data_IF_136276013814
#
_entry.id   IF_136276013814
#
_cell.length_a   1.000
_cell.length_b   1.000
_cell.length_c   1.000
_cell.angle_alpha   90.00
_cell.angle_beta   90.00
_cell.angle_gamma   90.00
#
_symmetry.space_group_name_H-M   'P 1'
#
loop_
_entity.id
_entity.type
_entity.pdbx_description
1 polymer ?
#
# COMPACT_ATOMS: atom_id res chain seq x y z
N UNK A 1 23.34 -39.20 -57.47
CA UNK A 1 24.02 -39.14 -58.41
C UNK A 1 22.90 -38.71 -59.25
N UNK A 2 22.46 -36.90 -58.94
CA UNK A 2 21.46 -36.12 -59.56
C UNK A 2 21.87 -35.93 -60.52
N UNK A 3 23.06 -35.79 -61.60
CA UNK A 3 23.45 -35.68 -62.90
C UNK A 3 22.45 -36.46 -63.74
N UNK A 4 22.55 -38.21 -63.72
CA UNK A 4 22.23 -38.71 -64.73
C UNK A 4 20.57 -38.49 -65.24
N UNK A 5 19.65 -38.25 -63.80
CA UNK A 5 18.17 -38.12 -63.89
C UNK A 5 17.66 -36.51 -64.44
N UNK A 6 18.73 -35.60 -64.43
CA UNK A 6 18.46 -34.11 -65.03
C UNK A 6 19.21 -34.22 -66.34
N UNK A 7 20.34 -34.91 -66.73
CA UNK A 7 20.43 -35.06 -68.29
C UNK A 7 19.64 -36.07 -69.26
N UNK A 8 18.56 -36.99 -68.25
CA UNK A 8 17.87 -38.00 -69.44
C UNK A 8 16.73 -36.88 -69.60
N UNK A 9 16.53 -36.02 -68.65
CA UNK A 9 15.45 -35.03 -68.62
C UNK A 9 15.52 -34.27 -70.02
N UNK A 10 16.98 -33.41 -69.55
CA UNK A 10 17.36 -32.39 -70.90
C UNK A 10 17.13 -32.99 -71.97
N UNK A 11 17.78 -34.14 -72.36
CA UNK A 11 17.78 -35.17 -73.77
C UNK A 11 16.39 -35.15 -74.22
N UNK A 12 15.32 -36.09 -73.52
CA UNK A 12 14.07 -35.92 -73.75
C UNK A 12 13.82 -34.45 -74.49
N UNK A 13 13.94 -33.48 -73.33
CA UNK A 13 12.94 -31.88 -73.95
C UNK A 13 13.97 -31.63 -75.54
N UNK A 14 15.10 -31.73 -75.62
CA UNK A 14 15.79 -31.56 -77.14
C UNK A 14 15.47 -31.99 -77.82
N UNK A 15 15.30 -33.08 -78.07
CA UNK A 15 14.08 -33.93 -78.98
C UNK A 15 13.42 -33.80 -79.61
N UNK A 16 12.64 -33.32 -78.37
CA UNK A 16 10.84 -33.02 -78.49
C UNK A 16 10.70 -31.54 -79.59
N UNK A 17 11.73 -30.49 -79.37
CA UNK A 17 11.88 -29.30 -79.54
C UNK A 17 12.68 -29.05 -81.23
N UNK A 18 13.16 -30.61 -81.64
CA UNK A 18 13.61 -30.56 -82.86
C UNK A 18 12.57 -31.04 -83.83
N UNK A 19 11.90 -32.01 -83.53
CA UNK A 19 10.51 -32.21 -84.12
C UNK A 19 9.67 -31.86 -84.80
N UNK A 20 9.48 -30.37 -83.70
CA UNK A 20 8.36 -29.42 -83.87
C UNK A 20 8.93 -28.31 -85.32
N UNK A 21 10.04 -29.01 -85.72
CA UNK A 21 10.24 -27.51 -86.94
C UNK A 21 10.59 -28.17 -88.26
N UNK A 22 9.71 -29.34 -88.62
CA UNK A 22 9.26 -29.01 -90.09
C UNK A 22 7.95 -30.12 -90.46
N UNK A 23 7.07 -29.34 -91.13
CA UNK A 23 6.04 -29.56 -92.20
C UNK A 23 4.48 -28.47 -91.68
N UNK A 24 3.55 -28.56 -92.49
CA UNK A 24 2.90 -27.04 -93.01
C UNK A 24 1.49 -27.50 -91.85
N UNK A 25 0.62 -26.38 -91.64
CA UNK A 25 -0.67 -26.54 -90.63
C UNK A 25 -1.75 -27.43 -91.39
N UNK A 26 -1.97 -27.91 -89.75
CA UNK A 26 -2.97 -28.50 -90.29
C UNK A 26 -3.89 -28.31 -88.35
N UNK A 27 -4.91 -27.41 -89.00
CA UNK A 27 -5.17 -26.69 -87.71
C UNK A 27 -5.94 -27.43 -86.52
N UNK A 28 -6.35 -28.73 -86.72
CA UNK A 28 -6.95 -29.55 -85.75
C UNK A 28 -6.58 -29.82 -84.41
N UNK A 29 -4.82 -30.57 -84.79
CA UNK A 29 -4.08 -30.77 -83.37
C UNK A 29 -4.69 -29.36 -82.17
N UNK A 30 -4.26 -28.42 -82.65
CA UNK A 30 -4.24 -26.96 -82.25
C UNK A 30 -5.50 -26.71 -81.40
N UNK A 31 -6.75 -27.27 -81.58
CA UNK A 31 -7.49 -26.83 -80.77
C UNK A 31 -7.87 -28.01 -80.01
N UNK A 32 -7.00 -29.29 -80.04
CA UNK A 32 -7.51 -30.39 -78.75
C UNK A 32 -6.43 -30.22 -77.69
N UNK A 33 -5.24 -29.21 -78.11
CA UNK A 33 -4.26 -28.64 -77.31
C UNK A 33 -4.73 -27.54 -76.40
N UNK A 34 -5.01 -26.73 -77.08
CA UNK A 34 -5.97 -25.93 -76.65
C UNK A 34 -6.99 -25.85 -75.54
N UNK A 35 -8.00 -26.97 -75.91
CA UNK A 35 -8.93 -27.80 -75.24
C UNK A 35 -8.84 -28.20 -73.58
N UNK A 36 -7.79 -29.03 -73.60
CA UNK A 36 -7.34 -30.08 -72.83
C UNK A 36 -5.88 -28.37 -71.39
N UNK A 37 -5.62 -27.95 -72.13
CA UNK A 37 -4.79 -26.98 -71.86
C UNK A 37 -5.91 -26.07 -70.44
N UNK A 38 -6.99 -25.83 -71.29
CA UNK A 38 -8.08 -24.51 -70.92
C UNK A 38 -8.90 -25.48 -69.74
N UNK A 39 -9.29 -26.38 -70.30
CA UNK A 39 -9.69 -27.74 -69.15
C UNK A 39 -9.00 -28.02 -67.63
N UNK A 40 -7.83 -28.16 -68.07
CA UNK A 40 -6.76 -28.50 -66.99
C UNK A 40 -6.20 -26.97 -65.94
N UNK A 41 -6.31 -25.94 -66.69
CA UNK A 41 -6.48 -24.62 -66.04
C UNK A 41 -7.72 -24.31 -64.83
N UNK A 42 -8.89 -24.53 -65.65
CA UNK A 42 -10.17 -24.02 -65.15
C UNK A 42 -10.00 -24.91 -63.58
N UNK A 43 -9.95 -26.62 -63.89
CA UNK A 43 -9.85 -27.29 -63.11
C UNK A 43 -9.23 -27.57 -61.95
N UNK A 44 -7.56 -26.93 -62.32
CA UNK A 44 -6.68 -26.66 -61.34
C UNK A 44 -7.05 -25.28 -60.01
N UNK A 45 -8.31 -24.17 -61.45
CA UNK A 45 -8.24 -22.86 -60.66
C UNK A 45 -9.48 -22.97 -59.84
N UNK A 46 -10.12 -24.01 -60.08
CA UNK A 46 -11.76 -24.12 -59.32
C UNK A 46 -11.31 -24.92 -57.88
N UNK A 47 -10.08 -25.97 -57.65
CA UNK A 47 -9.49 -27.14 -56.92
C UNK A 47 -8.89 -26.01 -55.82
N UNK A 48 -7.55 -25.19 -56.53
CA UNK A 48 -7.39 -24.13 -55.84
C UNK A 48 -8.02 -23.32 -54.73
N UNK A 49 -9.02 -22.64 -55.72
CA UNK A 49 -9.99 -21.60 -55.34
C UNK A 49 -11.00 -22.07 -53.79
N UNK A 50 -11.31 -23.29 -54.09
CA UNK A 50 -12.07 -24.33 -53.16
C UNK A 50 -11.50 -24.94 -51.89
N UNK A 51 -9.95 -24.94 -51.83
CA UNK A 51 -9.02 -25.43 -50.87
C UNK A 51 -8.60 -23.86 -50.15
N UNK A 52 -8.12 -23.15 -51.11
CA UNK A 52 -7.94 -21.49 -50.19
C UNK A 52 -9.01 -21.37 -49.80
N UNK A 53 -10.55 -20.82 -50.54
CA UNK A 53 -11.41 -20.13 -49.70
C UNK A 53 -12.10 -21.00 -48.37
N UNK A 54 -11.78 -22.25 -48.14
CA UNK A 54 -11.89 -23.15 -47.13
C UNK A 54 -10.49 -22.86 -45.91
N UNK A 55 -9.34 -22.83 -46.42
CA UNK A 55 -8.19 -22.39 -45.88
C UNK A 55 -8.15 -20.74 -45.47
N UNK A 56 -9.20 -20.19 -45.86
CA UNK A 56 -8.44 -18.56 -45.06
C UNK A 56 -10.34 -18.09 -44.25
N UNK A 57 -11.21 -19.10 -44.36
CA UNK A 57 -12.12 -19.49 -43.35
C UNK A 57 -11.90 -19.96 -42.52
N UNK A 58 -11.19 -20.87 -42.20
CA UNK A 58 -10.76 -21.63 -40.82
C UNK A 58 -9.48 -20.75 -40.10
N UNK A 59 -8.89 -20.33 -41.33
CA UNK A 59 -8.12 -18.67 -40.76
C UNK A 59 -8.45 -17.38 -40.35
N UNK A 60 -9.65 -16.95 -40.16
CA UNK A 60 -10.47 -16.38 -40.10
C UNK A 60 -10.88 -16.43 -38.87
N UNK A 61 -11.26 -17.85 -38.72
CA UNK A 61 -11.84 -18.24 -37.26
C UNK A 61 -10.84 -18.40 -36.33
N UNK A 62 -10.42 -19.03 -36.96
CA UNK A 62 -8.73 -19.23 -35.42
C UNK A 62 -7.95 -17.82 -35.26
N UNK A 63 -8.19 -16.88 -36.20
CA UNK A 63 -7.68 -15.36 -35.66
C UNK A 63 -8.69 -14.50 -35.18
N UNK A 64 -10.03 -15.02 -34.85
CA UNK A 64 -11.47 -14.38 -34.26
C UNK A 64 -11.32 -15.47 -32.82
N UNK A 65 -10.97 -16.52 -32.12
CA UNK A 65 -10.78 -17.20 -31.39
C UNK A 65 -9.27 -16.84 -30.65
N UNK A 66 -8.53 -16.74 -31.48
CA UNK A 66 -6.92 -15.84 -30.76
C UNK A 66 -6.98 -13.83 -30.24
N UNK A 67 -7.87 -13.88 -31.55
CA UNK A 67 -8.97 -12.49 -30.76
C UNK A 67 -9.06 -12.24 -29.50
N UNK A 68 -10.36 -13.21 -29.44
CA UNK A 68 -11.44 -13.45 -28.29
C UNK A 68 -10.48 -13.94 -26.73
N UNK A 69 -9.23 -15.09 -27.42
CA UNK A 69 -8.41 -15.30 -26.11
C UNK A 69 -7.59 -14.63 -25.70
N UNK A 70 -7.48 -13.51 -26.75
CA UNK A 70 -6.46 -11.92 -26.34
C UNK A 70 -7.35 -11.04 -25.64
N UNK A 71 -8.21 -10.95 -26.11
CA UNK A 71 -9.15 -10.27 -25.15
C UNK A 71 -9.31 -10.64 -23.59
N UNK A 72 -9.97 -11.94 -23.34
CA UNK A 72 -10.16 -12.44 -22.34
C UNK A 72 -8.79 -12.36 -21.23
N UNK A 73 -7.34 -12.64 -22.26
CA UNK A 73 -6.13 -12.62 -21.23
C UNK A 73 -5.92 -11.48 -20.62
N UNK A 74 -6.57 -9.98 -21.47
CA UNK A 74 -5.86 -8.94 -21.59
C UNK A 74 -6.75 -8.13 -20.12
N UNK A 75 -8.25 -8.83 -19.93
CA UNK A 75 -9.17 -8.33 -19.34
C UNK A 75 -8.69 -8.84 -17.88
N UNK A 76 -8.37 -10.33 -17.72
CA UNK A 76 -7.74 -10.71 -17.10
C UNK A 76 -6.35 -9.94 -15.96
N UNK A 77 -5.43 -9.43 -17.14
CA UNK A 77 -4.43 -8.83 -16.75
C UNK A 77 -4.21 -7.71 -16.20
N UNK A 78 -5.52 -6.94 -16.84
CA UNK A 78 -6.33 -5.75 -16.39
C UNK A 78 -6.55 -5.78 -14.91
N UNK A 79 -7.64 -6.94 -15.08
CA UNK A 79 -8.11 -7.17 -13.37
C UNK A 79 -7.02 -7.44 -12.17
N UNK A 80 -5.76 -8.71 -12.42
CA UNK A 80 -4.80 -8.44 -11.55
C UNK A 80 -3.76 -7.53 -11.21
N UNK A 81 -3.57 -6.67 -12.18
CA UNK A 81 -2.86 -5.17 -12.60
C UNK A 81 -2.99 -4.00 -11.48
N UNK A 82 -4.85 -3.79 -11.49
CA UNK A 82 -5.32 -3.37 -10.43
C UNK A 82 -5.72 -3.64 -9.13
N UNK A 83 -5.64 -5.07 -9.15
CA UNK A 83 -5.75 -6.09 -7.74
C UNK A 83 -4.21 -5.57 -7.18
N UNK A 84 -3.31 -5.71 -8.44
CA UNK A 84 -1.91 -5.69 -7.60
C UNK A 84 -1.41 -4.19 -6.94
N UNK A 85 -1.89 -2.84 -7.62
CA UNK A 85 -2.11 -1.58 -7.52
C UNK A 85 -2.49 -1.63 -6.15
N UNK A 86 -3.56 -1.95 -5.47
CA UNK A 86 -4.58 -1.62 -4.83
C UNK A 86 -3.92 -2.26 -3.51
N UNK A 87 -3.28 -3.92 -3.18
CA UNK A 87 -2.32 -4.41 -2.30
C UNK A 87 -1.27 -3.68 -1.99
N UNK A 88 -0.33 -3.29 -3.29
CA UNK A 88 0.39 -2.18 -2.88
C UNK A 88 0.08 -0.79 -2.16
N UNK A 89 -1.11 -0.22 -2.57
CA UNK A 89 -1.27 0.74 -1.61
C UNK A 89 -1.52 0.37 -0.36
N UNK A 90 -2.45 -0.42 -0.25
CA UNK A 90 -2.68 -1.24 1.23
C UNK A 90 -1.95 -1.69 2.36
N UNK A 91 -0.41 -1.83 1.05
CA UNK A 91 0.83 -2.27 2.19
C UNK A 91 1.54 -1.41 2.56
N UNK A 92 1.05 -0.43 1.65
CA UNK A 92 1.94 1.01 1.83
C UNK A 92 1.53 1.89 3.40
N UNK A 93 0.14 2.22 2.87
CA UNK A 93 -0.67 2.79 3.74
C UNK A 93 -0.46 2.03 5.35
N UNK A 94 -0.06 0.67 5.46
CA UNK A 94 0.11 -0.24 6.60
C UNK A 94 1.46 -0.02 7.12
N UNK A 95 2.37 -0.32 6.15
CA UNK A 95 4.53 0.54 6.31
C UNK A 95 4.56 1.45 6.88
N UNK A 96 3.92 2.57 6.56
CA UNK A 96 4.42 3.62 6.23
C UNK A 96 3.55 4.90 7.21
N UNK A 97 2.56 4.53 7.45
CA UNK A 97 1.59 4.93 8.10
C UNK A 97 1.07 4.29 10.07
N UNK A 98 -0.04 3.66 8.89
CA UNK A 98 -0.50 2.92 10.56
C UNK A 98 0.37 2.19 11.24
N UNK A 99 1.20 1.27 10.94
CA UNK A 99 2.23 0.02 11.54
C UNK A 99 3.08 1.07 12.49
N UNK A 100 3.88 2.02 12.09
CA UNK A 100 4.72 3.29 12.75
C UNK A 100 3.79 3.75 13.71
N UNK A 101 2.62 4.27 13.48
CA UNK A 101 1.72 5.01 14.74
C UNK A 101 1.35 3.98 15.45
N UNK A 102 0.81 2.63 15.10
CA UNK A 102 0.29 1.51 16.17
C UNK A 102 1.60 1.49 17.41
N UNK A 103 2.30 0.91 16.46
CA UNK A 103 3.81 0.78 17.30
C UNK A 103 4.32 1.96 18.31
N UNK A 104 4.27 2.75 17.74
CA UNK A 104 4.67 4.41 18.69
C UNK A 104 3.64 5.18 19.86
N UNK A 105 2.69 5.11 19.39
CA UNK A 105 0.75 5.31 20.78
C UNK A 105 1.37 4.45 21.50
N UNK A 106 1.43 2.58 21.18
CA UNK A 106 1.15 1.67 22.18
C UNK A 106 2.59 1.72 23.29
N UNK A 107 3.79 2.05 22.73
CA UNK A 107 5.62 2.44 23.19
C UNK A 107 4.77 3.79 24.32
N UNK A 108 4.43 4.52 23.47
CA UNK A 108 4.04 5.62 24.57
C UNK A 108 3.18 5.45 25.76
N UNK A 109 2.34 4.60 25.21
CA UNK A 109 1.31 4.09 26.62
C UNK A 109 2.05 3.46 27.72
N UNK A 110 2.60 2.41 27.21
CA UNK A 110 3.35 1.28 27.71
C UNK A 110 4.15 2.16 28.92
N UNK A 111 4.68 3.11 28.18
CA UNK A 111 5.83 4.09 29.04
C UNK A 111 5.72 5.09 29.90
N UNK A 112 4.07 5.31 29.87
CA UNK A 112 3.67 6.34 30.55
C UNK A 112 3.18 5.53 31.55
N UNK A 113 3.03 4.29 31.84
CA UNK A 113 2.26 3.26 32.74
C UNK A 113 3.42 3.10 33.36
N UNK A 114 4.75 3.01 32.83
CA UNK A 114 5.71 2.49 33.66
C UNK A 114 6.25 3.61 34.57
N UNK A 115 6.05 5.27 34.12
CA UNK A 115 6.07 6.32 34.42
C UNK A 115 5.26 6.39 36.26
N UNK A 116 3.99 6.32 35.81
CA UNK A 116 3.05 6.22 36.30
C UNK A 116 3.23 5.17 38.01
N UNK A 117 3.94 4.09 37.43
CA UNK A 117 4.40 2.92 38.67
C UNK A 117 5.25 3.63 39.21
N UNK A 118 6.70 4.37 38.61
CA UNK A 118 7.58 4.70 39.59
C UNK A 118 7.36 6.11 40.45
N UNK A 119 6.06 6.86 39.88
CA UNK A 119 5.71 7.86 40.44
C UNK A 119 4.75 7.99 42.04
N UNK A 120 4.25 6.56 42.32
CA UNK A 120 3.35 5.96 43.04
C UNK A 120 4.55 4.92 44.06
N UNK A 121 5.28 4.64 43.08
CA UNK A 121 5.96 4.26 43.86
C UNK A 121 7.42 5.41 45.15
N UNK A 122 7.08 6.62 44.04
CA UNK A 122 8.13 7.54 44.70
C UNK A 122 7.81 8.15 46.22
N UNK A 123 5.96 8.50 46.12
CA UNK A 123 5.47 9.03 46.56
C UNK A 123 4.27 8.61 46.67
N UNK A 124 3.51 7.88 47.37
CA UNK A 124 2.31 6.82 47.36
C UNK A 124 1.38 7.88 47.84
N UNK A 125 1.79 8.93 49.09
CA UNK A 125 0.74 10.05 49.28
C UNK A 125 0.62 11.19 48.57
N UNK A 126 1.33 11.07 47.27
CA UNK A 126 0.80 12.55 46.52
C UNK A 126 0.09 11.70 44.89
N UNK A 127 0.14 10.71 44.64
CA UNK A 127 0.04 9.93 43.44
C UNK A 127 -0.88 8.50 43.22
N UNK A 128 -2.00 8.36 42.78
CA UNK A 128 -2.52 7.14 43.11
C UNK A 128 -3.64 6.47 41.63
N UNK A 129 -3.25 5.26 41.07
CA UNK A 129 -3.78 4.93 40.19
C UNK A 129 -5.92 4.64 40.75
N UNK A 130 -6.67 4.87 40.37
CA UNK A 130 -7.85 4.29 41.00
C UNK A 130 -8.77 4.11 39.70
N UNK A 131 -9.74 3.15 39.88
CA UNK A 131 -10.77 2.73 38.12
C UNK A 131 -11.43 4.23 38.56
N UNK A 132 -11.43 4.46 37.00
CA UNK A 132 -12.31 5.39 36.69
C UNK A 132 -13.68 4.82 35.98
N UNK A 133 -13.99 5.73 34.93
CA UNK A 133 -14.90 5.07 34.45
C UNK A 133 -14.61 4.27 32.61
N UNK A 134 -15.03 3.62 31.83
CA UNK A 134 -15.23 3.04 31.08
C UNK A 134 -14.25 3.90 29.69
N UNK A 135 -14.75 5.00 29.64
CA UNK A 135 -14.20 5.93 28.92
C UNK A 135 -12.73 6.68 28.84
N UNK A 136 -12.43 6.54 30.26
CA UNK A 136 -11.54 7.26 30.95
C UNK A 136 -10.12 6.90 30.54
N UNK A 137 -9.85 5.55 30.35
CA UNK A 137 -8.08 5.00 29.80
C UNK A 137 -8.67 3.55 29.13
N UNK A 138 -7.65 3.12 28.42
CA UNK A 138 -8.02 1.61 28.17
C UNK A 138 -8.31 0.79 28.67
N UNK A 139 -7.81 0.34 30.03
CA UNK A 139 -8.33 -0.54 30.97
C UNK A 139 -8.88 0.31 32.28
N UNK A 140 -9.51 1.43 31.84
CA UNK A 140 -10.67 2.29 32.84
C UNK A 140 -10.00 2.65 33.56
N UNK A 141 -8.62 2.84 34.35
CA UNK A 141 -7.75 3.43 35.00
C UNK A 141 -7.42 4.87 34.99
N UNK A 142 -7.44 5.76 36.11
CA UNK A 142 -7.18 7.15 36.07
C UNK A 142 -6.16 7.12 36.88
N UNK A 143 -5.21 7.69 36.68
CA UNK A 143 -3.67 8.04 37.41
C UNK A 143 -4.10 9.84 37.76
N UNK A 144 -4.53 9.97 39.35
CA UNK A 144 -3.94 10.83 40.39
C UNK A 144 -3.42 12.01 40.68
N UNK A 145 -3.07 12.61 40.78
CA UNK A 145 -1.99 13.95 42.15
C UNK A 145 -3.07 14.32 42.75
N UNK A 146 -2.54 14.15 44.06
CA UNK A 146 -3.03 14.91 45.19
C UNK A 146 -2.48 16.82 45.22
N UNK A 147 -3.76 17.62 45.33
CA UNK A 147 -3.39 18.98 45.36
C UNK A 147 -3.56 19.57 46.28
N UNK A 148 -3.73 19.29 47.71
CA UNK A 148 -3.78 19.77 48.61
C UNK A 148 -5.19 19.69 49.14
N UNK A 149 -4.99 19.40 50.57
CA UNK A 149 -6.55 19.69 51.49
C UNK A 149 -7.64 18.28 50.96
N UNK A 150 -6.61 17.17 51.00
CA UNK A 150 -7.12 16.04 50.58
C UNK A 150 -8.31 15.81 49.57
N UNK A 151 -7.92 17.12 48.38
CA UNK A 151 -8.30 17.05 47.10
C UNK A 151 -7.12 16.16 45.87
N UNK A 152 -8.15 15.42 45.00
CA UNK A 152 -7.64 14.34 44.23
C UNK A 152 -7.45 15.31 42.67
N UNK A 153 -6.90 15.32 41.79
CA UNK A 153 -7.73 15.47 40.26
C UNK A 153 -6.90 14.50 39.29
N UNK A 154 -7.31 14.29 38.45
CA UNK A 154 -6.44 13.73 37.48
C UNK A 154 -5.14 14.47 36.93
N UNK A 155 -3.88 13.71 36.89
CA UNK A 155 -2.56 14.00 36.13
C UNK A 155 -2.87 14.10 35.06
N UNK A 156 -2.38 15.36 34.53
CA UNK A 156 -2.24 15.88 33.23
C UNK A 156 -0.85 16.45 32.69
N UNK A 157 -0.12 15.63 32.18
CA UNK A 157 1.11 15.97 31.59
C UNK A 157 1.30 17.68 31.73
N UNK A 158 1.04 17.76 30.71
CA UNK A 158 0.93 19.38 30.48
C UNK A 158 0.92 20.31 31.88
N UNK A 159 -0.59 19.79 32.70
CA UNK A 159 -0.76 21.23 34.22
C UNK A 159 0.55 20.55 34.85
N UNK A 160 0.57 19.66 35.27
CA UNK A 160 1.63 19.13 36.77
C UNK A 160 2.95 18.35 36.25
N UNK A 161 3.60 18.55 35.19
CA UNK A 161 4.90 18.66 34.94
C UNK A 161 5.91 19.33 35.38
N UNK A 162 5.43 20.60 36.10
CA UNK A 162 6.29 21.17 37.21
C UNK A 162 6.61 20.94 38.28
N UNK A 163 5.56 20.12 39.20
CA UNK A 163 5.33 19.87 39.88
C UNK A 163 6.44 17.89 40.31
N UNK A 164 6.32 17.36 39.22
CA UNK A 164 7.11 15.94 38.50
C UNK A 164 8.65 15.56 38.32
N UNK A 165 8.83 16.72 37.32
CA UNK A 165 10.13 16.94 36.56
C UNK A 165 11.27 17.32 37.25
N UNK A 166 12.62 17.01 37.77
CA UNK A 166 13.22 17.71 38.32
C UNK A 166 13.36 17.53 40.16
N UNK A 167 12.20 16.80 40.08
CA UNK A 167 11.65 16.83 41.90
C UNK A 167 12.24 15.72 42.62
N UNK A 168 13.04 14.99 41.87
CA UNK A 168 13.92 14.14 42.32
C UNK A 168 13.30 12.58 42.34
N UNK A 169 11.97 12.45 41.45
CA UNK A 169 11.31 11.41 41.68
C UNK A 169 11.68 10.35 40.79
N UNK A 170 13.24 10.68 39.93
CA UNK A 170 13.19 9.45 39.30
C UNK A 170 12.47 9.42 37.86
N UNK A 171 11.78 10.64 36.99
CA UNK A 171 11.23 10.27 36.32
C UNK A 171 11.47 11.04 34.85
N UNK A 172 13.03 11.59 35.20
CA UNK A 172 13.19 12.39 34.15
C UNK A 172 13.37 11.65 33.07
N UNK A 173 14.23 10.86 32.84
CA UNK A 173 14.19 9.54 31.70
C UNK A 173 13.13 9.28 30.76
N UNK A 174 11.66 8.93 31.92
CA UNK A 174 10.85 8.43 30.77
C UNK A 174 9.77 9.41 30.55
N UNK A 175 10.34 11.00 31.11
CA UNK A 175 9.88 12.04 30.10
C UNK A 175 10.40 12.52 28.98
N UNK A 176 11.84 12.22 29.01
CA UNK A 176 12.68 12.57 27.39
C UNK A 176 12.59 11.44 26.70
N UNK A 177 11.97 10.31 26.93
CA UNK A 177 11.88 9.04 26.01
C UNK A 177 10.34 9.51 25.24
N UNK A 178 9.29 10.19 26.37
CA UNK A 178 8.24 10.80 25.77
C UNK A 178 8.58 11.90 24.76
N UNK A 179 8.64 12.17 25.40
CA UNK A 179 8.82 13.75 23.92
C UNK A 179 9.56 12.97 22.67
N UNK A 180 10.59 11.83 22.81
CA UNK A 180 11.06 11.63 21.54
C UNK A 180 9.99 10.50 21.25
N UNK A 181 9.60 9.93 21.41
CA UNK A 181 8.73 8.82 20.46
C UNK A 181 7.54 10.16 20.08
N UNK A 182 7.29 10.84 21.13
CA UNK A 182 6.35 12.22 20.62
C UNK A 182 6.41 12.69 18.95
N UNK A 183 8.24 13.07 19.59
CA UNK A 183 8.58 13.66 17.81
C UNK A 183 8.57 12.43 16.63
N UNK A 184 8.96 11.27 16.88
CA UNK A 184 8.44 10.06 16.06
C UNK A 184 7.29 10.06 15.39
N UNK A 185 6.39 9.99 16.28
CA UNK A 185 4.74 10.26 15.91
C UNK A 185 4.56 11.63 15.21
N UNK A 186 5.19 12.23 15.33
CA UNK A 186 5.10 13.83 14.33
C UNK A 186 5.25 13.27 13.43
N UNK A 187 6.83 13.14 12.86
CA UNK A 187 7.67 12.52 11.74
C UNK A 187 6.77 11.78 10.73
N UNK A 188 5.72 10.89 11.07
CA UNK A 188 5.06 10.21 10.33
C UNK A 188 3.81 10.74 10.33
N UNK A 189 3.02 11.61 11.04
CA UNK A 189 2.06 12.25 10.49
C UNK A 189 1.83 13.52 9.97
N UNK A 190 3.54 14.09 9.84
CA UNK A 190 4.05 15.53 9.40
C UNK A 190 3.82 14.44 7.53
N UNK A 191 4.85 13.65 7.73
CA UNK A 191 5.54 12.76 6.39
C UNK A 191 3.97 12.20 5.53
N UNK A 192 3.07 11.48 6.09
CA UNK A 192 2.62 10.12 5.88
C UNK A 192 1.19 10.55 6.47
N UNK A 193 0.89 12.03 6.73
CA UNK A 193 -1.22 12.12 7.17
C UNK A 193 -1.80 11.60 5.99
N UNK A 194 -1.34 11.71 4.10
CA UNK A 194 -1.98 11.74 2.92
C UNK A 194 -2.31 10.01 2.48
N UNK A 195 -1.40 9.38 3.50
CA UNK A 195 -1.49 8.19 3.65
C UNK A 195 -2.74 7.77 4.43
N UNK A 196 -3.78 7.92 5.01
CA UNK A 196 -4.78 8.30 5.99
C UNK A 196 -6.16 7.46 5.04
N UNK A 197 -6.68 6.66 5.49
CA UNK A 197 -7.58 5.93 4.24
C UNK A 197 -8.63 7.29 4.51
N UNK A 198 -9.29 6.96 3.38
CA UNK A 198 -10.85 7.85 2.68
C UNK A 198 -11.79 7.68 3.81
N UNK A 199 -11.87 6.49 4.52
CA UNK A 199 -12.90 6.24 5.29
C UNK A 199 -12.64 6.67 6.29
N UNK A 200 -10.96 6.85 7.02
CA UNK A 200 -11.64 7.36 8.05
C UNK A 200 -10.60 9.28 8.07
N UNK A 201 -10.22 9.70 7.21
CA UNK A 201 -9.40 11.01 6.67
C UNK A 201 -10.70 12.01 7.76
N UNK A 202 -11.96 12.02 7.88
CA UNK A 202 -12.36 12.84 8.08
C UNK A 202 -12.67 13.04 9.87
N UNK A 203 -12.23 11.46 10.53
CA UNK A 203 -11.76 11.70 11.64
C UNK A 203 -10.78 11.94 11.95
N UNK A 204 -9.66 11.42 11.32
CA UNK A 204 -8.38 11.01 11.73
C UNK A 204 -7.69 12.53 11.73
N UNK A 205 -7.57 13.29 10.46
CA UNK A 205 -7.02 14.32 10.49
C UNK A 205 -7.40 15.63 11.64
N UNK A 206 -8.41 15.90 12.09
CA UNK A 206 -8.90 17.06 13.25
C UNK A 206 -7.93 15.98 14.46
N UNK A 207 -8.06 15.01 14.61
CA UNK A 207 -7.49 14.20 15.45
C UNK A 207 -5.61 14.40 15.65
N UNK A 208 -5.18 13.97 14.25
CA UNK A 208 -3.65 14.56 13.93
C UNK A 208 -3.29 15.82 14.21
N UNK A 209 -4.27 17.03 13.70
CA UNK A 209 -4.10 18.25 14.36
C UNK A 209 -3.82 18.39 15.62
N UNK A 210 -4.65 18.08 16.34
CA UNK A 210 -4.79 18.42 17.91
C UNK A 210 -3.98 17.38 18.50
N UNK A 211 -3.30 16.88 18.01
CA UNK A 211 -1.85 15.94 18.26
C UNK A 211 -0.76 16.27 18.14
N UNK A 212 -0.40 17.32 16.76
CA UNK A 212 0.89 18.66 16.53
C UNK A 212 0.06 19.31 17.74
N UNK A 213 -0.77 19.85 17.87
CA UNK A 213 -0.77 20.96 18.07
C UNK A 213 -0.23 20.80 20.54
N UNK A 214 -0.60 19.89 20.40
CA UNK A 214 -0.93 19.50 22.08
C UNK A 214 0.88 19.00 22.18
N UNK A 215 1.71 18.39 20.97
CA UNK A 215 3.09 18.16 21.21
C UNK A 215 3.81 19.25 21.08
N UNK A 216 3.84 20.28 20.42
CA UNK A 216 4.25 21.45 20.42
C UNK A 216 4.20 21.96 21.77
N UNK A 217 3.35 22.04 22.25
CA UNK A 217 2.99 22.82 24.28
C UNK A 217 3.59 22.01 24.89
N UNK A 218 3.81 20.38 25.08
CA UNK A 218 4.43 19.44 25.77
C UNK A 218 5.69 19.35 25.78
N UNK A 219 6.45 19.50 24.45
CA UNK A 219 7.81 19.75 24.26
C UNK A 219 8.99 21.29 24.58
N UNK A 220 7.49 22.34 24.28
CA UNK A 220 8.38 23.57 24.85
C UNK A 220 8.25 23.07 26.57
N UNK A 221 7.36 22.75 27.62
CA UNK A 221 7.06 22.79 28.74
C UNK A 221 8.58 21.88 29.20
N UNK A 222 8.71 20.75 28.68
CA UNK A 222 9.58 19.75 29.04
C UNK A 222 11.59 20.25 28.80
N UNK A 223 11.56 21.42 27.77
CA UNK A 223 12.49 21.87 27.32
C UNK A 223 12.70 23.06 28.45
N UNK A 224 11.93 23.72 28.71
CA UNK A 224 11.67 24.60 29.71
C UNK A 224 11.91 23.62 30.85
N UNK A 225 11.45 23.18 31.74
CA UNK A 225 11.93 21.97 32.91
C UNK A 225 13.11 21.61 32.81
N UNK A 226 13.83 21.11 31.49
CA UNK A 226 14.85 20.46 31.75
C UNK A 226 16.31 21.57 31.77
N UNK A 227 15.79 23.06 30.99
CA UNK A 227 17.14 24.01 31.55
C UNK A 227 16.71 24.84 32.92
N UNK A 228 15.36 24.50 33.76
CA UNK A 228 15.86 25.03 35.23
C UNK A 228 16.37 23.87 35.83
N UNK A 229 16.51 23.05 35.38
CA UNK A 229 17.15 22.23 36.25
C UNK A 229 18.46 21.90 36.15
N UNK A 230 19.33 22.53 35.03
CA UNK A 230 20.64 23.09 34.80
C UNK A 230 21.07 24.01 35.35
N UNK A 231 20.40 24.96 35.58
CA UNK A 231 20.72 26.16 36.47
C UNK A 231 20.73 26.50 37.83
N UNK A 232 20.46 25.50 38.70
CA UNK A 232 20.34 25.49 40.56
C UNK A 232 19.55 26.27 41.06
N UNK A 233 18.73 26.88 40.20
CA UNK A 233 17.86 27.97 40.65
C UNK A 233 15.91 27.26 40.74
N UNK A 234 15.53 26.94 41.84
CA UNK A 234 14.07 26.16 41.98
C UNK A 234 13.43 27.95 41.41
N UNK A 235 13.40 27.74 40.07
CA UNK A 235 12.18 29.27 39.24
C UNK A 235 10.77 27.92 39.28
N UNK A 236 10.18 28.53 40.45
CA UNK A 236 8.98 28.13 39.98
C UNK A 236 8.34 29.05 39.14
N UNK A 237 7.77 27.74 37.92
CA UNK A 237 7.44 28.44 36.47
C UNK A 237 6.09 29.08 36.78
N UNK A 238 6.09 29.96 36.63
CA UNK A 238 5.56 31.06 36.23
C UNK A 238 4.04 30.92 35.51
N UNK A 239 2.89 29.95 35.62
CA UNK A 239 2.05 29.34 34.85
C UNK A 239 1.31 30.83 34.14
N UNK A 240 1.99 31.62 33.82
CA UNK A 240 0.63 32.64 33.38
C UNK A 240 0.48 32.71 32.04
N UNK A 241 1.46 32.43 30.82
CA UNK A 241 1.54 32.50 29.35
C UNK A 241 1.16 31.28 28.38
N UNK A 242 0.52 30.70 28.85
CA UNK A 242 -0.43 29.27 28.28
C UNK A 242 -1.61 29.30 28.34
N UNK A 243 -2.72 29.50 27.48
CA UNK A 243 -4.37 29.06 27.65
C UNK A 243 -4.63 27.72 27.01
N UNK A 244 -3.40 26.60 27.26
CA UNK A 244 -3.81 25.37 26.67
C UNK A 244 -5.10 24.79 27.49
N UNK A 245 -6.15 24.95 27.49
CA UNK A 245 -7.18 23.98 27.91
C UNK A 245 -6.61 22.79 28.46
N UNK A 246 -6.85 22.33 29.83
CA UNK A 246 -6.59 20.77 29.95
C UNK A 246 -6.73 19.68 29.43
N UNK A 247 -7.13 19.66 28.16
CA UNK A 247 -6.25 18.89 27.55
C UNK A 247 -5.65 17.80 27.13
N UNK A 248 -4.29 17.99 27.79
CA UNK A 248 -3.70 17.17 27.31
C UNK A 248 -3.52 16.10 28.05
N UNK A 249 -4.31 14.85 28.24
CA UNK A 249 -4.69 13.55 28.56
C UNK A 249 -4.01 12.60 27.19
N UNK A 250 -3.02 11.22 27.83
CA UNK A 250 -2.90 10.74 26.62
C UNK A 250 -4.01 10.37 25.70
N UNK A 251 -3.23 10.49 23.86
CA UNK A 251 -4.22 10.70 23.17
C UNK A 251 -5.05 9.28 22.84
N UNK A 252 -6.09 9.01 23.83
CA UNK A 252 -6.71 7.79 23.46
C UNK A 252 -7.31 7.84 22.05
N UNK A 253 -7.97 8.87 21.29
CA UNK A 253 -8.63 9.18 20.25
C UNK A 253 -7.94 8.54 19.38
N UNK A 254 -6.49 9.30 18.95
CA UNK A 254 -5.51 9.06 17.99
C UNK A 254 -5.20 7.29 17.55
N UNK A 255 -5.31 7.33 19.06
CA UNK A 255 -4.59 5.29 19.25
C UNK A 255 -5.58 4.59 18.51
N UNK A 256 -7.14 4.87 19.41
CA UNK A 256 -8.21 4.09 18.87
C UNK A 256 -8.70 4.38 17.36
N UNK A 257 -8.51 5.49 16.83
CA UNK A 257 -8.53 5.36 15.26
C UNK A 257 -7.37 4.69 14.33
N UNK A 258 -6.29 5.04 14.87
CA UNK A 258 -5.00 4.17 14.43
C UNK A 258 -5.03 2.68 14.68
N UNK A 259 -5.95 2.48 15.45
CA UNK A 259 -5.67 0.82 16.10
C UNK A 259 -7.00 0.08 14.89
N UNK A 260 -7.99 0.82 14.93
CA UNK A 260 -9.14 0.73 13.87
C UNK A 260 -8.74 0.47 12.80
N UNK A 261 -7.53 0.89 11.96
CA UNK A 261 -7.54 1.77 10.57
C UNK A 261 -6.19 0.40 10.79
N UNK A 262 -5.41 0.18 11.15
CA UNK A 262 -4.18 -1.17 10.90
C UNK A 262 -4.96 -2.46 11.22
N UNK A 263 -6.07 -2.60 12.33
CA UNK A 263 -6.58 -4.22 11.84
C UNK A 263 -7.54 -3.91 10.74
N UNK A 264 -7.95 -2.89 10.47
CA UNK A 264 -9.21 -3.27 8.75
C UNK A 264 -7.95 -3.25 7.70
N UNK A 265 -6.94 -2.52 7.98
CA UNK A 265 -5.72 -2.69 6.93
C UNK A 265 -4.92 -4.30 6.68
N UNK A 266 -4.92 -4.97 8.25
CA UNK A 266 -4.32 -6.42 8.13
C UNK A 266 -5.63 -7.51 7.97
N UNK A 267 -6.81 -7.06 7.97
CA UNK A 267 -8.22 -7.83 7.45
C UNK A 267 -8.46 -8.09 6.06
N UNK A 268 -8.09 -6.44 5.53
CA UNK A 268 -8.02 -6.62 4.05
C UNK A 268 -7.31 -7.46 3.53
N UNK A 269 -6.02 -7.27 3.73
CA UNK A 269 -4.69 -7.93 3.64
C UNK A 269 -4.98 -9.64 3.47
N UNK A 270 -5.09 -9.73 4.80
CA UNK A 270 -5.04 -11.48 4.55
C UNK A 270 -6.44 -12.04 4.10
N UNK A 271 -7.64 -11.56 3.93
CA UNK A 271 -8.86 -11.38 3.20
C UNK A 271 -8.19 -11.86 1.77
N UNK A 272 -7.40 -10.66 1.01
CA UNK A 272 -7.00 -11.07 -0.25
C UNK A 272 -5.73 -12.29 -0.53
N UNK A 273 -5.05 -12.52 0.84
CA UNK A 273 -4.21 -13.55 0.46
C UNK A 273 -5.31 -14.71 0.28
N UNK A 274 -6.05 -15.25 1.15
CA UNK A 274 -6.70 -16.24 1.20
C UNK A 274 -7.58 -16.50 0.20
N UNK A 275 -7.86 -15.39 -1.06
CA UNK A 275 -8.30 -15.65 -2.13
C UNK A 275 -7.50 -15.71 -3.90
N UNK A 276 -6.49 -15.24 -2.94
CA UNK A 276 -5.19 -15.41 -4.33
C UNK A 276 -4.61 -16.64 -4.14
N UNK A 277 -4.21 -17.34 -3.02
CA UNK A 277 -4.16 -18.70 -2.77
C UNK A 277 -5.06 -19.79 -3.16
#
# INVERSE_FOLDING_TARGET
MDDQMILSNLKTIATSIEAIKSKPPDYVPAYLAFGSALLGTLVGSLVSWSTQSRSLKSQALQAERAAEHARQLAEARAKLEIGNSFVQWRLKQLSELYGPLHALLRQSNALYRLMNEALISAAPDQFRLVQGGPSDDFDGKVFEIATGNDQWERFRTVLHLSRVYGAGKGIEDYFDELVEIGRRIVEVIEGKAGLAREDQHQDLMPVFGRYLAHYRVFKQLHAHAKKSQGEGKGAQVDSGAMPVGGAAVFPKEIQGLVDEGYKNLVSELNAWRAKAG
#
